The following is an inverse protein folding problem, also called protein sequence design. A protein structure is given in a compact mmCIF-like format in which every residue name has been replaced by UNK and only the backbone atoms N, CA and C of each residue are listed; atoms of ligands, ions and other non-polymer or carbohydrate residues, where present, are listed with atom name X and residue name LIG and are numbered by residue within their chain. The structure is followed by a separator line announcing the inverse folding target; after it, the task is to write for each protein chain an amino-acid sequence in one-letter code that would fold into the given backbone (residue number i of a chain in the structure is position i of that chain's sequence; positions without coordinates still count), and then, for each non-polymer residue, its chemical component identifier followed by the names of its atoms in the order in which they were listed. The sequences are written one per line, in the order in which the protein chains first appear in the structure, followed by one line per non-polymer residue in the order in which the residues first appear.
data_IF_003083196894
#
_entry.id   IF_003083196894
#
_cell.length_a   1.000
_cell.length_b   1.000
_cell.length_c   1.000
_cell.angle_alpha   90.00
_cell.angle_beta   90.00
_cell.angle_gamma   90.00
#
_symmetry.space_group_name_H-M   'P 1'
#
loop_
_entity.id
_entity.type
_entity.pdbx_description
1 polymer ?
#
# COMPACT_ATOMS: atom_id res chain seq x y z
N UNK A 1 -20.75 19.51 -25.84
CA UNK A 1 -19.57 20.36 -24.88
C UNK A 1 -18.78 18.90 -24.04
N UNK A 2 -18.08 18.10 -24.42
CA UNK A 2 -17.57 16.59 -23.47
C UNK A 2 -16.12 17.41 -22.82
N UNK A 3 -16.53 17.81 -21.58
CA UNK A 3 -15.32 17.82 -20.96
C UNK A 3 -14.45 16.78 -20.84
N UNK A 4 -13.11 17.59 -21.25
CA UNK A 4 -11.67 16.67 -21.44
C UNK A 4 -11.70 15.78 -19.91
N UNK A 5 -12.17 14.63 -20.34
CA UNK A 5 -12.50 13.49 -19.41
C UNK A 5 -10.71 12.75 -19.75
N UNK A 6 -9.70 13.11 -19.04
CA UNK A 6 -8.75 12.22 -19.50
C UNK A 6 -8.60 10.90 -18.98
N UNK A 7 -8.18 10.29 -19.73
CA UNK A 7 -7.85 8.62 -19.78
C UNK A 7 -6.98 8.76 -18.67
N UNK A 8 -7.21 6.83 -18.39
CA UNK A 8 -6.36 6.62 -16.97
C UNK A 8 -4.65 6.80 -16.87
N UNK A 9 -4.47 7.40 -18.23
CA UNK A 9 -3.08 7.49 -18.76
C UNK A 9 -2.60 8.66 -18.13
N UNK A 10 -3.82 9.44 -18.76
CA UNK A 10 -3.32 11.05 -18.34
C UNK A 10 -3.48 10.99 -16.77
N UNK A 11 -4.07 10.61 -16.45
CA UNK A 11 -4.08 10.42 -14.51
C UNK A 11 -3.23 10.13 -13.87
N UNK A 12 -2.58 8.66 -14.74
CA UNK A 12 -0.98 8.86 -13.83
C UNK A 12 -0.13 9.52 -14.55
N UNK A 13 0.04 9.70 -15.32
CA UNK A 13 1.08 10.76 -15.64
C UNK A 13 0.87 12.10 -14.91
N UNK A 14 -0.25 12.55 -15.06
CA UNK A 14 -0.22 14.17 -14.20
C UNK A 14 -0.10 13.73 -12.77
N UNK A 15 -0.83 12.50 -11.93
CA UNK A 15 -0.41 12.09 -10.42
C UNK A 15 0.78 11.99 -10.30
N UNK A 16 1.46 10.73 -10.69
CA UNK A 16 2.98 10.46 -11.00
C UNK A 16 3.97 11.37 -11.28
N UNK A 17 3.54 12.74 -11.55
CA UNK A 17 4.49 13.31 -12.41
C UNK A 17 5.55 12.94 -13.48
N UNK A 18 5.53 12.00 -14.25
CA UNK A 18 6.30 11.61 -15.21
C UNK A 18 5.35 11.51 -17.06
N UNK A 19 6.84 11.74 -17.46
CA UNK A 19 6.52 11.86 -18.95
C UNK A 19 6.42 10.49 -19.79
N UNK A 20 6.75 9.45 -18.66
CA UNK A 20 6.60 8.34 -19.55
C UNK A 20 6.40 7.11 -18.98
N UNK A 21 5.21 6.40 -19.55
CA UNK A 21 4.12 5.69 -18.88
C UNK A 21 3.64 4.54 -20.31
N UNK A 22 4.57 3.72 -19.89
CA UNK A 22 4.66 1.95 -20.95
C UNK A 22 4.38 0.91 -19.71
N UNK A 23 2.81 0.26 -20.56
CA UNK A 23 2.99 -0.75 -19.93
C UNK A 23 3.89 -1.77 -20.08
N UNK A 24 4.29 -2.59 -19.13
CA UNK A 24 5.52 -4.20 -19.02
C UNK A 24 5.01 -4.82 -19.79
N UNK A 25 3.53 -5.07 -19.64
CA UNK A 25 3.23 -6.54 -20.14
C UNK A 25 2.86 -7.49 -18.97
N UNK A 26 3.27 -7.37 -17.50
CA UNK A 26 3.13 -7.52 -16.36
C UNK A 26 1.99 -7.13 -16.04
N UNK A 27 0.68 -8.44 -16.03
CA UNK A 27 -0.14 -8.41 -15.14
C UNK A 27 -0.78 -9.26 -14.23
N UNK A 28 -1.27 -9.29 -13.01
CA UNK A 28 -1.24 -9.72 -12.17
C UNK A 28 -2.81 -9.67 -11.78
N UNK A 29 -3.78 -10.03 -11.48
CA UNK A 29 -5.10 -10.07 -11.30
C UNK A 29 -5.47 -11.03 -10.12
N UNK A 30 -6.17 -10.60 -8.81
CA UNK A 30 -6.84 -11.55 -8.08
C UNK A 30 -8.02 -11.31 -8.47
N UNK A 31 -9.30 -11.94 -7.51
CA UNK A 31 -10.29 -11.86 -8.24
C UNK A 31 -11.13 -10.89 -8.08
N UNK A 32 -10.50 -9.53 -7.18
CA UNK A 32 -11.07 -8.15 -6.73
C UNK A 32 -10.67 -7.15 -7.72
N UNK A 33 -9.47 -7.51 -8.30
CA UNK A 33 -8.28 -6.15 -8.51
C UNK A 33 -7.76 -6.84 -9.76
N UNK A 34 -7.24 -6.09 -10.98
CA UNK A 34 -6.67 -6.45 -12.17
C UNK A 34 -5.51 -5.36 -11.58
N UNK A 35 -4.55 -6.16 -11.74
CA UNK A 35 -2.87 -5.04 -11.83
C UNK A 35 -2.22 -5.22 -13.24
N UNK A 36 -1.51 -3.95 -12.97
CA UNK A 36 -0.64 -3.94 -14.52
C UNK A 36 0.53 -2.78 -14.12
N UNK A 37 1.94 -3.05 -14.50
CA UNK A 37 3.16 -2.64 -14.41
C UNK A 37 3.58 -1.49 -15.60
N UNK A 38 4.05 -0.69 -15.16
CA UNK A 38 3.81 0.38 -16.20
C UNK A 38 5.85 1.04 -15.59
N UNK A 39 6.70 1.05 -17.19
CA UNK A 39 7.50 1.68 -17.03
C UNK A 39 7.38 3.53 -17.04
N UNK A 40 8.55 3.57 -16.01
CA UNK A 40 7.68 5.30 -16.15
C UNK A 40 9.66 5.74 -16.14
N UNK A 41 9.76 7.22 -16.61
CA UNK A 41 11.01 7.81 -15.75
C UNK A 41 11.58 7.82 -14.78
N UNK A 42 10.33 7.46 -13.52
CA UNK A 42 11.03 7.56 -12.62
C UNK A 42 11.08 5.92 -11.59
N UNK A 43 11.45 5.05 -12.45
CA UNK A 43 10.74 3.39 -12.11
C UNK A 43 9.76 2.86 -12.01
N UNK A 44 10.02 1.85 -12.10
CA UNK A 44 8.86 1.08 -12.26
C UNK A 44 7.81 1.40 -11.29
N UNK A 45 6.40 0.72 -12.04
CA UNK A 45 5.14 1.29 -10.98
C UNK A 45 4.53 0.09 -10.82
N UNK A 46 3.56 -0.40 -10.13
CA UNK A 46 2.89 -0.97 -9.88
C UNK A 46 1.15 -0.40 -9.76
N UNK A 47 0.13 -0.46 -10.35
CA UNK A 47 -1.25 -0.12 -10.70
C UNK A 47 -2.33 -1.12 -10.66
N UNK A 48 -2.95 -1.38 -9.34
CA UNK A 48 -3.90 -1.85 -9.06
C UNK A 48 -5.36 -0.84 -9.33
N UNK A 49 -6.23 -1.81 -10.15
CA UNK A 49 -7.46 -1.01 -10.69
C UNK A 49 -8.55 -2.16 -9.94
N UNK A 50 -9.46 -1.44 -10.18
CA UNK A 50 -11.02 -2.31 -9.47
C UNK A 50 -11.24 -2.78 -10.68
N UNK A 51 -12.01 -4.17 -10.38
CA UNK A 51 -12.28 -5.07 -11.85
C UNK A 51 -14.29 -5.26 -11.35
N UNK A 52 -14.51 -5.16 -10.71
CA UNK A 52 -16.05 -5.39 -10.21
C UNK A 52 -17.10 -3.70 -10.60
N UNK A 53 -17.89 -4.09 -11.79
CA UNK A 53 -18.95 -3.17 -11.95
C UNK A 53 -19.64 -2.74 -10.72
N UNK A 54 -19.96 -3.51 -9.65
CA UNK A 54 -21.21 -3.29 -8.58
C UNK A 54 -20.72 -2.57 -7.59
N UNK A 55 -19.59 -2.16 -7.00
CA UNK A 55 -19.45 -1.38 -6.01
C UNK A 55 -18.95 0.05 -6.60
N UNK A 56 -19.45 1.25 -5.76
CA UNK A 56 -19.20 2.21 -5.45
C UNK A 56 -17.44 2.72 -5.70
N UNK A 57 -17.28 4.36 -6.57
CA UNK A 57 -16.05 4.60 -6.47
C UNK A 57 -15.46 4.86 -4.81
N UNK A 58 -16.46 5.20 -4.13
CA UNK A 58 -16.51 5.56 -2.31
C UNK A 58 -15.99 4.35 -1.60
N UNK A 59 -16.71 2.86 -1.99
CA UNK A 59 -16.00 1.68 -1.62
C UNK A 59 -14.42 1.44 -2.25
N UNK A 60 -14.42 1.74 -3.89
CA UNK A 60 -12.82 1.61 -4.11
C UNK A 60 -12.43 2.05 -3.82
N UNK A 61 -12.20 3.35 -3.35
CA UNK A 61 -11.17 4.62 -2.69
C UNK A 61 -11.06 4.19 -1.19
N UNK A 62 -12.09 3.61 -0.38
CA UNK A 62 -11.73 3.14 1.00
C UNK A 62 -10.54 2.09 1.42
N UNK A 63 -11.48 0.92 0.03
CA UNK A 63 -10.58 -0.21 0.17
C UNK A 63 -8.53 0.23 -0.08
N UNK A 64 -8.78 0.78 -1.50
CA UNK A 64 -7.29 1.18 -1.54
C UNK A 64 -6.89 1.83 -0.52
N UNK A 65 -7.49 2.79 0.11
CA UNK A 65 -6.78 3.98 1.40
C UNK A 65 -6.47 2.95 2.35
N UNK A 66 -7.41 2.10 2.72
CA UNK A 66 -7.10 0.95 3.85
C UNK A 66 -5.86 -0.06 3.47
N UNK A 67 -5.48 -0.60 2.21
CA UNK A 67 -4.76 -1.02 1.95
C UNK A 67 -3.11 0.19 1.71
N UNK A 68 -3.13 0.83 1.59
CA UNK A 68 -2.27 1.86 1.48
C UNK A 68 -1.66 2.27 2.99
N UNK A 69 -2.59 2.53 3.66
CA UNK A 69 -1.96 2.83 4.85
C UNK A 69 -1.55 1.34 5.76
N UNK A 70 -2.24 0.22 5.59
CA UNK A 70 -1.66 -1.30 6.20
C UNK A 70 -0.23 -1.48 5.57
N UNK A 71 0.14 -0.92 4.07
CA UNK A 71 1.53 -1.34 3.41
C UNK A 71 2.55 -0.14 4.03
N UNK A 72 2.00 1.24 4.14
CA UNK A 72 2.87 2.06 5.37
C UNK A 72 3.06 1.72 6.28
N UNK A 73 2.05 1.02 7.23
CA UNK A 73 2.48 0.41 8.95
C UNK A 73 3.27 -0.53 8.68
N UNK A 74 3.36 -1.41 7.61
CA UNK A 74 4.44 -2.70 7.44
C UNK A 74 6.04 -1.76 7.40
N UNK A 75 5.85 -0.96 6.23
CA UNK A 75 6.73 -0.68 5.74
C UNK A 75 7.46 0.28 7.10
N UNK A 76 7.11 1.26 7.51
CA UNK A 76 8.11 1.50 8.64
C UNK A 76 7.98 0.67 9.78
N UNK A 77 8.40 -0.53 10.05
CA UNK A 77 8.75 -1.18 10.94
C UNK A 77 9.65 -1.57 10.45
N UNK A 78 10.12 -1.94 8.96
CA UNK A 78 11.66 -2.10 8.45
C UNK A 78 12.00 -3.80 8.58
N UNK A 79 11.11 -4.33 8.98
CA UNK A 79 10.89 -5.73 9.18
C UNK A 79 10.84 -6.90 7.74
N UNK A 80 9.67 -7.18 7.33
CA UNK A 80 9.52 -7.63 5.93
C UNK A 80 9.76 -6.51 4.64
N UNK A 81 10.17 -6.79 3.69
CA UNK A 81 9.90 -6.32 2.23
C UNK A 81 8.60 -6.34 1.89
N UNK A 82 7.93 -5.30 1.37
CA UNK A 82 6.30 -4.63 1.05
C UNK A 82 6.28 -3.99 -0.18
N UNK A 83 5.52 -3.96 -1.25
CA UNK A 83 5.62 -2.89 -2.06
C UNK A 83 5.41 -1.25 -1.60
N UNK A 84 6.48 -0.33 -1.88
CA UNK A 84 6.22 0.84 -1.45
C UNK A 84 5.24 1.31 -2.01
N UNK A 85 3.99 2.28 -1.02
CA UNK A 85 2.82 2.58 -0.97
C UNK A 85 2.86 4.35 -2.11
N UNK A 86 2.59 4.67 -3.10
CA UNK A 86 2.59 5.47 -4.03
C UNK A 86 1.80 6.49 -3.57
N UNK A 87 0.61 6.43 -4.54
CA UNK A 87 -0.88 7.05 -4.13
C UNK A 87 -2.03 6.48 -4.57
N UNK A 88 -3.28 7.12 -3.88
CA UNK A 88 -4.60 6.61 -4.85
C UNK A 88 -5.18 7.18 -5.50
N UNK A 89 -5.79 7.08 -6.76
CA UNK A 89 -6.00 7.83 -7.64
C UNK A 89 -7.28 7.90 -8.04
N UNK A 90 -8.60 9.06 -8.48
CA UNK A 90 -9.94 8.56 -8.60
C UNK A 90 -9.70 9.42 -9.71
N UNK A 91 -9.98 8.52 -10.58
CA UNK A 91 -10.06 8.41 -12.68
C UNK A 91 -11.39 9.40 -13.09
N UNK A 92 -11.59 10.17 -13.84
CA UNK A 92 -12.77 10.37 -14.38
C UNK A 92 -13.44 9.53 -14.94
N UNK A 93 -14.56 9.14 -15.06
CA UNK A 93 -15.35 7.94 -15.43
C UNK A 93 -15.23 6.72 -14.45
N UNK A 94 -15.26 7.00 -13.18
CA UNK A 94 -15.64 6.27 -12.01
C UNK A 94 -15.11 4.92 -11.73
N UNK A 95 -13.60 4.92 -11.97
CA UNK A 95 -12.24 4.23 -11.35
C UNK A 95 -11.59 4.90 -10.73
N UNK A 96 -11.10 3.48 -9.38
CA UNK A 96 -10.29 4.36 -8.79
C UNK A 96 -9.11 3.05 -8.97
N UNK A 97 -7.59 3.42 -8.35
CA UNK A 97 -6.43 2.92 -8.89
C UNK A 97 -5.88 3.31 -7.36
N UNK A 98 -4.85 2.14 -7.56
CA UNK A 98 -3.93 2.49 -6.27
C UNK A 98 -2.57 2.18 -7.05
N UNK A 99 -1.49 2.94 -7.09
CA UNK A 99 -0.10 2.87 -7.12
C UNK A 99 0.79 2.51 -6.23
N UNK A 100 1.42 1.54 -6.61
CA UNK A 100 2.49 1.43 -5.82
C UNK A 100 4.16 0.77 -5.88
N UNK A 101 4.76 0.48 -5.61
CA UNK A 101 6.29 0.25 -6.04
C UNK A 101 6.14 -1.09 -7.10
N UNK A 102 6.65 -1.73 -8.00
CA UNK A 102 6.61 -2.87 -8.99
C UNK A 102 7.35 -3.80 -7.98
N UNK A 103 7.54 -5.07 -7.63
CA UNK A 103 8.37 -5.75 -6.92
C UNK A 103 8.58 -6.53 -8.35
N UNK A 104 9.62 -6.71 -8.10
CA UNK A 104 10.04 -8.51 -9.02
C UNK A 104 9.94 -9.38 -8.29
N UNK A 105 9.12 -9.79 -8.01
CA UNK A 105 8.60 -11.07 -7.21
C UNK A 105 9.32 -12.16 -8.09
N UNK A 106 10.50 -13.06 -6.87
CA UNK A 106 11.06 -14.48 -7.11
C UNK A 106 10.73 -15.66 -6.33
N UNK A 107 10.84 -16.59 -6.65
CA UNK A 107 10.62 -17.92 -5.36
C UNK A 107 11.58 -17.83 -4.11
N UNK A 108 10.68 -18.00 -3.01
CA UNK A 108 10.83 -17.38 -1.83
C UNK A 108 11.89 -19.03 -1.10
N UNK A 109 11.85 -20.11 -1.74
CA UNK A 109 12.26 -21.48 -1.29
C UNK A 109 13.74 -21.65 -0.72
N UNK A 110 14.63 -20.63 -1.09
CA UNK A 110 15.75 -20.65 -0.33
C UNK A 110 15.96 -19.76 0.61
N UNK A 111 14.77 -18.83 0.77
CA UNK A 111 14.19 -17.87 1.79
C UNK A 111 13.52 -17.79 3.04
N UNK A 112 12.75 -19.08 2.73
CA UNK A 112 11.31 -19.26 3.53
C UNK A 112 11.73 -19.02 5.01
N UNK A 113 12.65 -19.84 5.90
CA UNK A 113 13.42 -19.41 6.79
C UNK A 113 13.56 -17.73 7.22
N UNK A 114 14.14 -17.02 6.66
CA UNK A 114 14.39 -15.42 6.64
C UNK A 114 13.38 -15.01 6.38
N UNK A 115 12.21 -15.31 5.69
CA UNK A 115 11.13 -15.16 5.85
C UNK A 115 10.05 -14.90 7.18
N UNK A 116 10.28 -15.98 8.11
CA UNK A 116 9.84 -16.82 8.75
C UNK A 116 10.32 -15.99 10.11
N UNK A 117 11.38 -15.90 10.16
CA UNK A 117 12.22 -15.03 11.32
C UNK A 117 11.88 -13.49 11.12
N UNK A 118 11.71 -12.74 9.62
CA UNK A 118 11.15 -11.73 9.61
C UNK A 118 9.46 -11.32 10.16
N UNK A 119 8.97 -12.48 9.40
CA UNK A 119 7.37 -12.01 9.87
C UNK A 119 7.42 -12.10 11.56
N UNK A 120 8.02 -12.92 12.66
CA UNK A 120 8.14 -13.22 13.64
C UNK A 120 8.59 -11.55 14.18
N UNK A 121 9.87 -11.41 14.12
CA UNK A 121 10.10 -9.57 14.11
C UNK A 121 8.76 -8.77 13.72
N UNK A 122 7.88 -8.99 12.95
CA UNK A 122 6.79 -7.98 12.65
C UNK A 122 5.94 -8.33 13.55
N UNK A 123 5.73 -9.27 13.98
CA UNK A 123 4.73 -9.67 14.91
C UNK A 123 4.79 -9.03 16.62
N UNK A 124 6.33 -9.17 16.80
CA UNK A 124 7.01 -8.53 18.10
C UNK A 124 7.26 -7.17 17.99
N UNK A 125 6.88 -6.62 16.65
CA UNK A 125 7.71 -5.02 16.55
C UNK A 125 6.77 -4.14 17.68
N UNK A 126 5.69 -3.96 17.81
CA UNK A 126 4.58 -3.00 18.72
C UNK A 126 4.80 -3.23 20.07
N UNK A 127 5.27 -4.95 20.50
CA UNK A 127 5.20 -5.34 21.95
C UNK A 127 6.61 -4.07 22.11
N UNK A 128 7.75 -5.10 21.87
CA UNK A 128 9.05 -4.08 21.78
C UNK A 128 9.27 -2.58 21.74
N UNK A 129 7.83 -1.73 21.13
CA UNK A 129 8.05 -0.18 20.97
C UNK A 129 7.63 -0.08 22.15
N UNK A 130 6.28 -0.59 22.73
CA UNK A 130 5.56 -0.19 24.30
C UNK A 130 6.93 -0.99 25.27
N UNK A 131 7.28 -2.07 25.45
CA UNK A 131 8.58 -2.08 26.37
C UNK A 131 9.30 -0.99 26.41
N UNK A 132 9.87 -0.14 25.08
CA UNK A 132 10.77 0.54 25.22
C UNK A 132 10.14 1.80 25.81
N UNK A 133 8.71 2.59 25.41
CA UNK A 133 8.36 3.46 25.88
C UNK A 133 8.23 3.27 27.03
N UNK A 134 8.19 2.49 27.90
CA UNK A 134 7.99 2.15 29.69
C UNK A 134 8.96 2.28 30.15
N UNK A 135 10.29 2.22 29.53
CA UNK A 135 11.47 2.56 29.95
C UNK A 135 11.89 3.82 30.17
N UNK A 136 11.63 4.61 28.74
CA UNK A 136 12.03 5.66 28.59
C UNK A 136 10.91 6.85 29.32
N UNK A 137 9.87 6.61 29.81
CA UNK A 137 8.59 7.22 30.53
C UNK A 137 9.60 7.17 31.73
N UNK A 138 10.72 6.36 32.59
CA UNK A 138 11.26 6.66 33.77
C UNK A 138 12.74 7.53 33.68
N UNK A 139 13.09 8.31 32.10
CA UNK A 139 14.14 9.10 32.17
C UNK A 139 13.56 9.85 31.94
N UNK A 140 13.40 11.37 32.13
CA UNK A 140 13.57 13.12 31.75
C UNK A 140 14.87 13.18 30.62
N UNK A 141 14.21 13.16 29.19
CA UNK A 141 14.53 14.36 28.08
C UNK A 141 14.93 13.26 26.97
N UNK A 142 14.30 12.28 26.60
CA UNK A 142 14.20 11.85 25.39
C UNK A 142 12.75 12.43 24.58
N UNK A 143 13.75 12.39 22.97
CA UNK A 143 12.80 13.36 22.26
C UNK A 143 11.43 11.97 21.38
N UNK A 144 10.68 12.85 20.46
CA UNK A 144 9.44 12.00 20.12
C UNK A 144 10.41 10.90 19.21
N UNK A 145 9.54 9.53 19.66
CA UNK A 145 9.91 8.45 18.49
C UNK A 145 8.57 8.77 17.28
N UNK A 146 9.47 8.49 15.81
CA UNK A 146 8.64 8.34 14.61
C UNK A 146 7.49 6.96 14.36
N UNK A 147 7.89 6.20 15.13
CA UNK A 147 6.34 5.00 15.52
C UNK A 147 6.26 5.22 16.54
N UNK A 148 4.80 4.93 16.97
CA UNK A 148 3.93 5.17 18.01
C UNK A 148 3.77 3.66 18.39
N UNK A 149 3.32 3.39 19.58
CA UNK A 149 2.48 2.34 20.01
C UNK A 149 1.95 2.55 20.21
N UNK A 150 0.78 0.96 19.95
CA UNK A 150 -0.60 1.13 19.78
C UNK A 150 -1.01 0.04 20.71
N UNK A 151 -1.94 0.30 21.50
CA UNK A 151 -2.59 -0.51 22.60
C UNK A 151 -3.91 -1.22 22.16
N UNK A 152 -4.47 -1.00 20.71
CA UNK A 152 -5.51 -1.25 20.19
C UNK A 152 -5.14 -2.00 18.87
N UNK A 153 -5.65 -2.87 18.75
CA UNK A 153 -6.31 -3.91 17.59
C UNK A 153 -6.44 -3.10 16.37
N UNK A 154 -6.23 -3.07 14.99
CA UNK A 154 -6.96 -2.60 13.81
C UNK A 154 -5.62 -1.46 13.45
N UNK A 155 -5.85 -0.86 12.34
CA UNK A 155 -5.48 0.49 12.22
C UNK A 155 -6.09 1.91 12.04
N UNK A 156 -5.51 3.11 11.93
CA UNK A 156 -5.87 4.11 12.18
C UNK A 156 -6.76 4.29 11.11
N UNK A 157 -7.45 3.56 9.82
CA UNK A 157 -8.75 3.84 8.86
C UNK A 157 -9.00 2.32 8.85
N UNK A 158 -10.07 2.32 8.02
CA UNK A 158 -10.93 0.87 7.67
C UNK A 158 -9.94 0.14 6.82
N UNK A 159 -9.88 -0.92 7.31
CA UNK A 159 -9.12 -1.87 6.12
C UNK A 159 -10.20 -3.09 5.91
N UNK A 160 -9.93 -3.40 4.68
CA UNK A 160 -11.06 -4.10 3.81
C UNK A 160 -10.58 -5.43 3.84
N UNK A 161 -11.47 -6.87 3.92
CA UNK A 161 -11.23 -7.56 3.05
C UNK A 161 -11.81 -8.20 1.94
N UNK A 162 -11.27 -7.71 0.77
CA UNK A 162 -12.06 -7.16 -0.33
C UNK A 162 -12.97 -6.34 -0.12
N UNK A 163 -13.80 -6.11 -0.54
CA UNK A 163 -15.15 -4.80 0.25
C UNK A 163 -15.99 -5.07 1.40
N UNK A 164 -15.12 -6.02 2.36
CA UNK A 164 -15.80 -6.39 3.72
C UNK A 164 -14.93 -5.39 4.54
N UNK A 165 -15.31 -4.03 5.17
CA UNK A 165 -14.91 -3.24 6.18
C UNK A 165 -14.47 -4.30 7.35
N UNK A 166 -13.12 -4.11 7.99
CA UNK A 166 -12.72 -4.97 8.77
C UNK A 166 -12.65 -3.42 10.07
N UNK A 167 -13.80 -3.87 10.90
CA UNK A 167 -13.97 -2.87 11.98
C UNK A 167 -13.85 -3.43 13.47
#
# INVERSE_FOLDING_TARGET
ITAPGGTMEEALRRELGTAVLRPTGHSGGGCISQGQSYDTDRGRVYVKKKLMLSFSVCQARRMFEGEMASLEAILKTQRIKVPEPIKVIDVPGGSTLFVMEHLEMRGLNRHSAKLGAQLADLHLHNQQLGEKLKKEESTVGQGQMEVQFVDQFGFHTVTCCGYLPQV
#
